data_IF_395055145863
#
_entry.id   IF_395055145863
#
_cell.length_a   1.000
_cell.length_b   1.000
_cell.length_c   1.000
_cell.angle_alpha   90.00
_cell.angle_beta   90.00
_cell.angle_gamma   90.00
#
_symmetry.space_group_name_H-M   'P 1'
#
loop_
_entity.id
_entity.type
_entity.pdbx_description
1 polymer ?
#
# COMPACT_ATOMS: atom_id res chain seq x y z
N UNK A 1 -25.70 -25.33 -10.39
CA UNK A 1 -25.14 -24.24 -9.27
C UNK A 1 -23.62 -24.10 -9.37
N UNK A 2 -22.93 -23.09 -10.31
CA UNK A 2 -21.73 -23.09 -10.08
C UNK A 2 -21.30 -21.97 -8.82
N UNK A 3 -20.43 -23.23 -7.94
CA UNK A 3 -19.60 -23.09 -7.04
C UNK A 3 -18.11 -21.91 -7.58
N UNK A 4 -18.58 -20.67 -7.34
CA UNK A 4 -17.52 -19.73 -7.38
C UNK A 4 -16.67 -20.11 -6.32
N UNK A 5 -15.49 -20.84 -6.66
CA UNK A 5 -15.08 -21.11 -5.15
C UNK A 5 -14.23 -19.58 -4.83
N UNK A 6 -14.63 -19.06 -3.60
CA UNK A 6 -13.69 -18.07 -3.04
C UNK A 6 -12.35 -18.08 -3.23
N UNK A 7 -11.94 -17.27 -4.21
CA UNK A 7 -10.13 -17.75 -4.34
C UNK A 7 -9.68 -17.02 -3.02
N UNK A 8 -9.13 -17.85 -1.95
CA UNK A 8 -8.58 -17.48 -0.71
C UNK A 8 -6.95 -16.61 -1.53
N UNK A 9 -6.72 -15.19 -1.21
CA UNK A 9 -5.64 -14.74 -1.23
C UNK A 9 -4.55 -15.17 -1.13
N UNK A 10 -4.30 -16.38 -0.80
CA UNK A 10 -3.07 -16.91 -0.39
C UNK A 10 -2.21 -17.77 -1.81
N UNK A 11 -3.14 -17.45 -2.74
CA UNK A 11 -2.82 -18.36 -3.95
C UNK A 11 -1.90 -17.31 -5.16
N UNK A 12 -0.75 -17.23 -5.79
CA UNK A 12 -0.14 -16.86 -6.68
C UNK A 12 -1.13 -17.29 -7.95
N UNK A 13 -1.90 -16.19 -8.54
CA UNK A 13 -2.62 -16.63 -9.38
C UNK A 13 -2.10 -16.39 -10.89
N UNK A 14 -1.22 -15.13 -11.07
CA UNK A 14 -0.51 -14.62 -12.05
C UNK A 14 0.80 -13.85 -11.67
N UNK A 15 1.79 -13.87 -12.71
CA UNK A 15 2.83 -12.99 -12.55
C UNK A 15 3.20 -12.43 -13.92
N UNK A 16 3.60 -11.23 -14.14
CA UNK A 16 3.78 -10.45 -15.25
C UNK A 16 4.68 -9.82 -15.19
N UNK A 17 5.72 -9.13 -16.23
CA UNK A 17 6.73 -7.90 -16.18
C UNK A 17 6.30 -6.85 -17.01
N UNK A 18 6.76 -5.89 -15.94
CA UNK A 18 5.97 -4.64 -16.19
C UNK A 18 7.52 -3.89 -16.96
N UNK A 19 7.25 -3.35 -17.77
CA UNK A 19 8.64 -2.58 -18.34
C UNK A 19 7.68 -0.85 -18.62
N UNK A 20 8.29 -0.25 -18.19
CA UNK A 20 7.98 1.06 -18.21
C UNK A 20 9.50 1.67 -18.27
N UNK A 21 9.74 2.98 -19.35
CA UNK A 21 11.07 3.64 -19.45
C UNK A 21 11.51 3.78 -18.19
N UNK A 22 10.95 3.55 -16.93
CA UNK A 22 12.03 3.68 -15.85
C UNK A 22 12.01 2.94 -14.74
N UNK A 23 11.53 1.65 -15.07
CA UNK A 23 11.51 0.46 -14.23
C UNK A 23 11.42 -0.73 -15.07
N UNK A 24 11.86 -1.98 -14.61
CA UNK A 24 12.00 -2.98 -15.00
C UNK A 24 11.08 -4.09 -13.95
N UNK A 25 9.71 -4.40 -13.22
CA UNK A 25 9.82 -4.60 -12.30
C UNK A 25 8.92 -6.31 -12.57
N UNK A 26 8.71 -7.31 -11.64
CA UNK A 26 8.31 -8.00 -11.93
C UNK A 26 7.21 -8.24 -10.95
N UNK A 27 5.83 -8.35 -11.21
CA UNK A 27 4.18 -8.42 -10.79
C UNK A 27 3.77 -9.50 -10.50
N UNK A 28 3.65 -10.04 -9.21
CA UNK A 28 2.87 -11.09 -8.68
C UNK A 28 1.69 -10.90 -8.21
N UNK A 29 0.79 -11.17 -8.45
CA UNK A 29 -0.98 -11.23 -8.22
C UNK A 29 -1.37 -12.07 -7.72
N UNK A 30 -2.20 -11.99 -6.34
CA UNK A 30 -2.41 -12.74 -5.43
C UNK A 30 -4.02 -12.50 -4.93
N UNK A 31 -4.92 -13.74 -5.56
CA UNK A 31 -6.21 -13.17 -6.19
C UNK A 31 -6.77 -12.42 -7.00
N UNK A 32 -7.49 -11.41 -6.85
CA UNK A 32 -8.06 -10.93 -7.72
C UNK A 32 -7.68 -9.29 -7.18
N UNK A 33 -7.04 -8.89 -5.82
CA UNK A 33 -6.80 -7.49 -4.84
C UNK A 33 -5.89 -7.61 -4.37
N UNK A 34 -4.80 -8.60 -4.66
CA UNK A 34 -3.83 -8.53 -3.74
C UNK A 34 -2.13 -8.27 -4.68
N UNK A 35 -1.22 -7.67 -4.47
CA UNK A 35 -0.37 -7.52 -5.69
C UNK A 35 1.07 -7.49 -4.39
N UNK A 36 2.07 -8.24 -5.16
CA UNK A 36 3.28 -7.48 -5.23
C UNK A 36 4.33 -7.43 -6.35
N UNK A 37 5.04 -6.47 -6.19
CA UNK A 37 6.40 -6.30 -7.32
C UNK A 37 6.95 -5.61 -6.75
N UNK A 38 8.61 -6.06 -7.57
CA UNK A 38 9.65 -6.38 -6.97
C UNK A 38 10.96 -6.10 -8.33
N UNK A 39 12.13 -5.90 -8.24
CA UNK A 39 13.36 -5.23 -9.06
C UNK A 39 13.60 -6.80 -9.47
N UNK A 40 13.79 -7.51 -10.03
CA UNK A 40 14.18 -8.97 -10.38
C UNK A 40 15.66 -8.93 -10.97
N UNK A 41 16.57 -7.52 -10.96
CA UNK A 41 17.91 -7.65 -10.63
C UNK A 41 18.41 -7.59 -9.14
N UNK A 42 17.65 -7.25 -7.97
CA UNK A 42 17.90 -6.93 -6.97
C UNK A 42 17.12 -7.63 -5.95
N UNK A 43 15.99 -8.41 -6.53
CA UNK A 43 14.94 -8.57 -5.64
C UNK A 43 14.29 -7.55 -4.48
N UNK A 44 14.72 -6.71 -4.86
CA UNK A 44 13.99 -5.76 -3.81
C UNK A 44 12.02 -5.47 -4.14
N UNK A 45 11.46 -5.24 -3.40
CA UNK A 45 10.16 -4.93 -3.69
C UNK A 45 9.68 -4.00 -3.06
N UNK A 46 8.96 -3.59 -4.76
CA UNK A 46 8.57 -1.89 -4.65
C UNK A 46 7.60 -1.59 -3.91
N UNK A 47 6.64 -2.79 -4.51
CA UNK A 47 5.26 -2.22 -3.81
C UNK A 47 4.64 -3.82 -3.47
N UNK A 48 3.42 -3.25 -2.48
CA UNK A 48 2.52 -4.36 -1.68
C UNK A 48 1.85 -3.83 -1.84
N UNK A 49 0.58 -4.28 -2.08
CA UNK A 49 -0.79 -4.01 -2.03
C UNK A 49 -2.38 -5.04 -1.51
N UNK A 50 -2.87 -4.33 -1.46
CA UNK A 50 -4.47 -5.14 -1.50
C UNK A 50 -5.97 -3.92 -2.16
N UNK A 51 -6.25 -4.29 -2.89
CA UNK A 51 -7.09 -3.53 -3.60
C UNK A 51 -8.49 -4.04 -2.60
N UNK A 52 -8.33 -4.93 -1.82
CA UNK A 52 -10.01 -4.94 -1.38
C UNK A 52 -10.16 -4.06 -0.30
N UNK A 53 -9.01 -3.83 0.38
CA UNK A 53 -8.82 -2.74 1.59
C UNK A 53 -8.86 -1.41 0.90
N UNK A 54 -8.96 -0.93 -0.21
CA UNK A 54 -8.61 0.70 -1.03
C UNK A 54 -9.95 1.18 -0.68
N UNK A 55 -11.22 0.13 -0.25
CA UNK A 55 -12.58 1.07 -0.36
C UNK A 55 -12.55 2.26 0.53
N UNK A 56 -12.72 3.71 -0.95
CA UNK A 56 -13.60 4.62 -0.40
C UNK A 56 -14.31 4.26 -1.33
N UNK A 57 -15.88 4.22 -0.72
CA UNK A 57 -17.22 3.85 -1.28
C UNK A 57 -17.14 4.42 -2.67
N UNK A 58 -17.27 3.61 -3.57
CA UNK A 58 -17.25 3.58 -5.31
C UNK A 58 -18.79 4.16 -5.50
N UNK A 59 -19.46 4.85 -4.83
CA UNK A 59 -21.08 5.65 -5.08
C UNK A 59 -20.66 7.02 -5.22
N UNK A 60 -20.88 7.50 -6.63
CA UNK A 60 -21.02 8.75 -7.03
C UNK A 60 -21.85 9.38 -6.25
N UNK A 61 -22.97 9.01 -5.59
CA UNK A 61 -24.58 9.51 -5.21
C UNK A 61 -24.35 10.31 -3.72
N UNK A 62 -23.16 9.38 -2.76
CA UNK A 62 -22.69 9.72 -1.25
C UNK A 62 -21.35 10.77 -1.13
N UNK A 63 -20.94 11.48 -2.85
CA UNK A 63 -19.44 11.91 -2.10
C UNK A 63 -19.78 13.32 -2.48
N UNK A 64 -21.05 14.18 -2.31
CA UNK A 64 -21.21 15.28 -2.29
C UNK A 64 -21.36 15.33 -0.75
N UNK A 65 -22.31 14.62 0.02
CA UNK A 65 -23.09 14.90 1.41
C UNK A 65 -22.29 14.17 2.39
N UNK A 66 -21.47 12.88 2.09
CA UNK A 66 -20.70 12.86 3.19
C UNK A 66 -19.56 13.48 3.05
N UNK A 67 -19.45 14.36 3.78
CA UNK A 67 -18.43 15.11 4.54
C UNK A 67 -17.33 14.28 4.81
N UNK A 68 -15.55 14.29 4.45
CA UNK A 68 -14.56 13.91 4.62
C UNK A 68 -14.85 13.51 5.92
N UNK A 69 -14.93 11.84 6.05
CA UNK A 69 -14.91 11.37 7.42
C UNK A 69 -13.18 11.02 7.74
N UNK A 70 -13.02 12.03 8.32
CA UNK A 70 -11.48 12.26 8.69
C UNK A 70 -10.94 11.29 8.96
N UNK A 71 -10.06 10.95 8.21
CA UNK A 71 -9.34 9.88 8.52
C UNK A 71 -8.42 9.93 9.55
N UNK A 72 -9.06 10.36 10.52
CA UNK A 72 -7.97 10.05 12.11
C UNK A 72 -7.76 9.03 12.20
N UNK A 73 -6.67 8.56 11.79
CA UNK A 73 -5.37 7.64 11.97
C UNK A 73 -4.50 8.41 13.30
N UNK A 74 -4.08 8.33 14.57
CA UNK A 74 -3.04 8.46 15.02
C UNK A 74 -2.00 7.87 14.43
N UNK A 75 -0.92 9.08 14.64
CA UNK A 75 0.34 8.66 14.25
C UNK A 75 1.28 7.26 15.09
N UNK A 76 0.45 7.16 16.35
CA UNK A 76 0.36 5.84 17.29
C UNK A 76 -0.02 4.46 16.39
N UNK A 77 -1.52 4.70 15.82
CA UNK A 77 -1.61 3.74 15.35
C UNK A 77 -0.68 3.51 14.07
N UNK A 78 -0.63 4.60 13.60
CA UNK A 78 0.36 4.27 11.97
C UNK A 78 1.28 3.43 12.76
N UNK A 79 2.19 3.72 13.50
CA UNK A 79 3.25 3.09 14.12
C UNK A 79 3.36 1.86 14.56
N UNK A 80 2.02 1.59 15.04
CA UNK A 80 1.85 0.27 15.30
C UNK A 80 1.88 -0.59 14.56
N UNK A 81 0.83 -0.52 13.36
CA UNK A 81 0.12 -0.77 12.30
C UNK A 81 1.70 -1.43 10.98
N UNK A 82 2.16 -0.21 10.94
CA UNK A 82 3.34 -0.01 9.67
C UNK A 82 4.54 0.13 9.68
N UNK A 83 5.29 0.18 11.00
CA UNK A 83 6.19 0.03 11.83
C UNK A 83 6.82 -1.23 11.84
N UNK A 84 6.28 -2.22 12.22
CA UNK A 84 6.73 -3.87 12.56
C UNK A 84 6.35 -4.31 10.83
N UNK A 85 5.81 -3.97 10.40
CA UNK A 85 5.23 -4.27 8.52
C UNK A 85 6.47 -3.82 8.09
N UNK A 86 7.05 -3.13 7.49
CA UNK A 86 8.01 -2.54 6.76
C UNK A 86 9.30 -3.12 7.23
N UNK A 87 9.55 -3.28 8.95
CA UNK A 87 10.85 -3.59 9.00
C UNK A 87 10.51 -5.53 8.22
N UNK A 88 9.94 -6.19 8.37
CA UNK A 88 9.74 -7.42 8.67
C UNK A 88 9.86 -7.59 7.14
N UNK A 89 9.05 -7.03 6.12
CA UNK A 89 8.72 -7.47 4.93
C UNK A 89 9.99 -6.69 3.82
N UNK A 90 10.79 -5.30 4.48
CA UNK A 90 11.36 -4.79 3.50
C UNK A 90 12.28 -4.10 4.57
N UNK A 91 12.69 -4.53 5.42
CA UNK A 91 14.10 -4.84 5.90
C UNK A 91 14.52 -3.11 7.04
N UNK A 92 13.27 -2.45 6.70
CA UNK A 92 13.47 -1.07 6.89
C UNK A 92 12.78 -0.39 7.98
N UNK A 93 13.91 0.37 8.85
CA UNK A 93 13.07 1.16 10.00
C UNK A 93 12.61 2.33 9.92
N UNK A 94 11.67 2.51 9.99
CA UNK A 94 10.55 3.56 9.87
C UNK A 94 11.18 4.88 10.78
N UNK A 95 11.26 4.49 12.05
CA UNK A 95 11.91 5.41 12.91
C UNK A 95 12.92 6.42 12.36
N UNK A 96 13.86 6.22 11.65
CA UNK A 96 14.37 6.79 10.51
C UNK A 96 14.83 7.96 9.57
N UNK A 97 12.97 7.82 9.19
CA UNK A 97 12.69 8.71 7.94
C UNK A 97 11.15 10.07 9.28
N UNK A 98 11.38 10.90 8.94
CA UNK A 98 10.59 11.87 8.67
C UNK A 98 9.16 11.49 7.85
N UNK A 99 7.89 10.96 9.24
CA UNK A 99 6.73 11.04 8.58
C UNK A 99 6.21 11.95 8.53
N UNK A 100 5.47 12.58 7.31
CA UNK A 100 4.54 13.40 6.70
C UNK A 100 2.78 13.14 6.45
N UNK A 101 2.46 13.68 6.88
CA UNK A 101 0.59 13.11 6.91
C UNK A 101 -0.02 14.62 6.04
N UNK A 102 0.20 13.95 4.52
CA UNK A 102 -0.91 15.31 4.18
C UNK A 102 -2.07 15.23 4.88
N UNK A 103 -2.96 16.48 5.46
CA UNK A 103 -4.45 16.91 5.53
C UNK A 103 -5.43 17.25 4.45
N UNK A 104 -4.54 17.34 3.15
CA UNK A 104 -5.62 17.85 2.38
C UNK A 104 -6.13 15.96 1.43
N UNK A 105 -4.91 15.35 1.60
CA UNK A 105 -4.90 13.56 1.12
C UNK A 105 -5.07 12.91 2.53
N UNK A 106 -6.16 12.51 3.08
CA UNK A 106 -6.07 11.92 4.36
C UNK A 106 -6.29 10.29 3.96
N UNK A 107 -5.42 9.44 4.11
CA UNK A 107 -4.89 7.71 4.11
C UNK A 107 -4.20 7.59 3.39
N UNK A 108 -2.77 8.48 3.68
CA UNK A 108 -1.56 8.37 2.84
C UNK A 108 -0.69 9.63 4.14
N UNK A 109 0.54 8.21 4.41
CA UNK A 109 1.29 9.10 5.30
C UNK A 109 2.54 8.56 4.25
N UNK A 110 3.52 9.70 3.92
CA UNK A 110 4.69 9.54 3.47
C UNK A 110 5.89 9.36 4.36
N UNK A 111 6.72 8.93 4.10
CA UNK A 111 8.30 8.39 5.24
C UNK A 111 9.83 9.47 4.01
N UNK A 112 10.12 10.11 4.85
CA UNK A 112 10.83 11.04 3.86
C UNK A 112 12.70 11.38 5.02
N UNK A 113 13.25 11.10 4.22
CA UNK A 113 14.49 10.97 4.61
C UNK A 113 15.64 11.96 3.73
N UNK A 114 16.53 12.75 4.22
CA UNK A 114 17.27 13.61 3.33
C UNK A 114 16.61 14.65 2.00
N UNK A 115 15.03 14.86 2.39
CA UNK A 115 14.25 15.88 1.33
C UNK A 115 13.48 14.92 0.39
N UNK A 116 13.91 13.62 0.07
CA UNK A 116 13.14 12.19 -0.73
C UNK A 116 12.09 11.75 0.39
N UNK A 117 11.03 11.56 -0.81
CA UNK A 117 10.35 10.53 -0.38
C UNK A 117 10.60 9.05 -0.30
N UNK A 118 10.72 8.73 0.40
CA UNK A 118 11.34 7.18 0.73
C UNK A 118 10.65 5.62 0.89
N UNK A 119 9.22 6.54 1.45
CA UNK A 119 8.23 5.03 1.62
C UNK A 119 6.74 5.80 1.35
N UNK A 120 6.19 5.08 0.91
CA UNK A 120 4.46 5.57 1.43
C UNK A 120 3.80 4.83 1.67
N UNK A 121 2.55 5.03 2.34
CA UNK A 121 1.95 4.13 2.88
C UNK A 121 0.31 4.28 3.13
N UNK A 122 -0.32 3.79 2.61
CA UNK A 122 -1.49 4.03 2.29
C UNK A 122 -2.97 3.16 3.47
N UNK A 123 -4.04 3.87 3.88
CA UNK A 123 -4.67 3.17 5.32
C UNK A 123 -5.77 3.36 4.92
N UNK A 124 -6.83 2.80 5.36
CA UNK A 124 -8.50 2.98 4.75
C UNK A 124 -9.03 3.47 6.21
N UNK A 125 -9.98 3.92 6.18
CA UNK A 125 -10.89 4.62 7.53
C UNK A 125 -11.27 3.78 9.12
N UNK A 126 -10.67 2.34 8.98
CA UNK A 126 -9.92 1.42 10.13
C UNK A 126 -8.88 1.70 10.42
N UNK A 127 -7.47 1.83 9.20
CA UNK A 127 -6.50 2.05 9.54
C UNK A 127 -5.63 1.10 9.35
N UNK A 128 -6.43 0.21 8.46
CA UNK A 128 -6.14 -0.87 8.01
C UNK A 128 -4.72 -0.62 6.42
N UNK A 129 -3.45 -1.16 6.79
CA UNK A 129 -2.98 -0.46 5.40
C UNK A 129 -3.32 -1.53 4.21
N UNK A 130 -3.36 -0.71 3.07
CA UNK A 130 -3.65 -1.29 2.24
C UNK A 130 -2.76 -1.25 1.32
N UNK A 131 -1.22 -0.24 1.00
CA UNK A 131 -0.53 -0.17 0.15
C UNK A 131 0.58 0.16 0.87
N UNK A 132 1.98 -0.30 0.52
CA UNK A 132 3.66 0.12 0.83
C UNK A 132 4.15 0.07 -0.45
N UNK A 133 4.22 1.30 -0.55
CA UNK A 133 5.57 1.69 -2.30
C UNK A 133 6.39 2.21 -0.94
N UNK A 134 8.02 1.45 -1.78
CA UNK A 134 9.36 1.60 -1.61
C UNK A 134 9.90 2.17 -2.69
N UNK A 135 10.32 3.45 -2.69
CA UNK A 135 11.26 4.55 -3.57
C UNK A 135 12.22 4.37 -3.64
N UNK A 136 13.44 4.00 -2.69
CA UNK A 136 14.69 4.06 -2.55
C UNK A 136 15.34 3.22 -3.62
N UNK A 137 16.42 3.70 -4.27
CA UNK A 137 17.23 3.47 -5.15
C UNK A 137 17.77 1.84 -4.98
#
# INVERSE_FOLDING_TARGET
MLYCAEKKADQLTAASKLFSDSYNTVYLSYGSDGGVSFDPKTYKIRQIYDSSLSTYSSNPKTSMGQKQKKLEITDEQLQTAAFPLVAELLGYNLHEYEMQINPKAPGSAQFVKDGERIFAIEFNENGDIWMINDYTN
#
